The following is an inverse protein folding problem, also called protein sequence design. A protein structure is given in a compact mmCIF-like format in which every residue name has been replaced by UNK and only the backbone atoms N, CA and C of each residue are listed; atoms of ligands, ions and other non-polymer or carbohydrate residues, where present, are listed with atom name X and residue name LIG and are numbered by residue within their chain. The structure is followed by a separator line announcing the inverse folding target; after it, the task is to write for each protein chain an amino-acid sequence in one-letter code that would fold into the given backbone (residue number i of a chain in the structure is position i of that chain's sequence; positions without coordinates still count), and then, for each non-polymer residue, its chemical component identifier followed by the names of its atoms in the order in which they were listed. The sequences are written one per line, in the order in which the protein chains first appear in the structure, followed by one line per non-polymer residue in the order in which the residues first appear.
data_IF_588933348607
#
_entry.id   IF_588933348607
#
_cell.length_a   1.000
_cell.length_b   1.000
_cell.length_c   1.000
_cell.angle_alpha   90.00
_cell.angle_beta   90.00
_cell.angle_gamma   90.00
#
_symmetry.space_group_name_H-M   'P 1'
#
loop_
_entity.id
_entity.type
_entity.pdbx_description
1 polymer ?
#
# COMPACT_ATOMS: atom_id res chain seq x y z
N UNK A 1 -1.94 -13.03 -21.66
CA UNK A 1 -2.63 -12.05 -20.57
C UNK A 1 -2.23 -11.92 -19.37
N UNK A 2 -1.90 -11.07 -18.53
CA UNK A 2 -1.90 -10.96 -17.00
C UNK A 2 -2.88 -11.46 -16.39
N UNK A 3 -2.14 -12.50 -15.38
CA UNK A 3 -3.22 -12.77 -14.67
C UNK A 3 -3.29 -12.46 -12.94
N UNK A 4 -3.55 -11.66 -12.62
CA UNK A 4 -4.17 -11.21 -11.20
C UNK A 4 -4.91 -11.63 -10.96
N UNK A 5 -5.05 -12.20 -9.81
CA UNK A 5 -5.97 -13.01 -8.69
C UNK A 5 -5.54 -12.97 -7.10
N UNK A 6 -6.86 -12.54 -6.72
CA UNK A 6 -6.79 -12.33 -4.93
C UNK A 6 -6.02 -13.86 -4.30
N UNK A 7 -5.32 -13.74 -3.61
CA UNK A 7 -4.45 -14.51 -2.93
C UNK A 7 -4.99 -15.83 -1.79
N UNK A 8 -5.02 -17.03 -2.09
CA UNK A 8 -5.52 -17.81 -1.49
C UNK A 8 -4.55 -18.53 -0.19
N UNK A 9 -5.24 -18.87 0.65
CA UNK A 9 -4.29 -19.42 1.84
C UNK A 9 -2.91 -19.95 1.66
N UNK A 10 -3.11 -20.52 0.30
CA UNK A 10 -1.65 -21.75 -0.10
C UNK A 10 -1.29 -20.77 -0.51
N UNK A 11 -0.88 -19.82 -0.98
CA UNK A 11 0.05 -18.52 -1.16
C UNK A 11 0.65 -17.97 -0.32
N UNK A 12 -0.17 -17.76 0.63
CA UNK A 12 0.51 -17.48 2.11
C UNK A 12 2.17 -17.12 2.10
N UNK A 13 2.73 -18.10 2.26
CA UNK A 13 4.28 -18.38 2.64
C UNK A 13 5.07 -17.35 1.38
N UNK A 14 4.31 -17.51 0.15
CA UNK A 14 5.13 -17.00 -1.15
C UNK A 14 4.68 -15.55 -0.91
N UNK A 15 3.91 -15.06 -0.35
CA UNK A 15 3.74 -13.67 -0.43
C UNK A 15 4.07 -13.03 0.42
N UNK A 16 4.07 -13.82 1.51
CA UNK A 16 4.98 -13.11 2.90
C UNK A 16 6.59 -13.10 2.70
N UNK A 17 6.78 -14.22 2.03
CA UNK A 17 8.56 -14.20 1.41
C UNK A 17 8.84 -12.89 0.43
N UNK A 18 7.89 -12.48 -0.23
CA UNK A 18 8.04 -11.50 -1.33
C UNK A 18 7.95 -10.08 -0.36
N UNK A 19 6.83 -9.72 0.53
CA UNK A 19 6.71 -9.29 1.56
C UNK A 19 8.14 -8.74 2.70
N UNK A 20 8.71 -9.99 2.86
CA UNK A 20 9.56 -9.70 3.80
C UNK A 20 10.98 -9.48 2.88
N UNK A 21 10.95 -9.44 1.48
CA UNK A 21 11.86 -8.83 1.06
C UNK A 21 12.36 -7.63 0.45
N UNK A 22 11.10 -7.07 0.44
CA UNK A 22 10.72 -5.99 0.13
C UNK A 22 10.59 -4.65 0.55
N UNK A 23 10.05 -5.20 2.16
CA UNK A 23 9.89 -4.03 3.51
C UNK A 23 11.09 -4.43 4.54
N UNK A 24 11.01 -3.66 5.13
CA UNK A 24 11.80 -3.62 6.92
C UNK A 24 11.43 -4.54 7.81
N UNK A 25 11.82 -4.70 8.74
CA UNK A 25 10.73 -5.34 9.47
C UNK A 25 10.17 -4.60 10.36
N UNK A 26 10.53 -3.26 10.46
CA UNK A 26 9.97 -2.13 10.88
C UNK A 26 8.50 -1.78 10.02
N UNK A 27 8.34 -2.00 8.83
CA UNK A 27 7.75 -1.35 8.20
C UNK A 27 6.35 -2.34 7.78
N UNK A 28 6.57 -3.66 7.63
CA UNK A 28 6.06 -4.21 8.13
C UNK A 28 5.05 -5.41 9.41
N UNK A 29 4.03 -6.17 9.38
CA UNK A 29 3.65 -6.91 9.93
C UNK A 29 4.07 -7.85 10.10
N UNK A 30 4.64 -8.96 11.42
CA UNK A 30 4.79 -10.13 11.16
C UNK A 30 4.41 -11.26 10.68
N UNK A 31 4.60 -12.30 10.84
CA UNK A 31 3.77 -13.15 9.64
C UNK A 31 2.57 -13.51 10.58
N UNK A 32 2.29 -13.67 11.62
CA UNK A 32 1.11 -14.05 12.26
C UNK A 32 0.23 -12.37 12.35
N UNK A 33 0.37 -11.38 12.65
CA UNK A 33 -0.01 -10.53 12.41
C UNK A 33 -0.70 -10.30 11.02
N UNK A 34 0.32 -9.86 9.97
CA UNK A 34 -0.38 -10.52 8.63
C UNK A 34 -1.28 -11.36 7.67
N UNK A 35 -1.13 -12.91 8.80
CA UNK A 35 -2.03 -13.84 8.80
C UNK A 35 -3.42 -13.31 9.26
N UNK A 36 -3.51 -12.58 10.57
CA UNK A 36 -4.46 -11.75 11.30
C UNK A 36 -5.60 -11.73 10.36
N UNK A 37 -4.64 -10.18 9.55
CA UNK A 37 -5.44 -9.75 8.60
C UNK A 37 -6.66 -9.93 7.49
N UNK A 38 -6.15 -11.17 7.27
CA UNK A 38 -6.98 -12.19 6.60
C UNK A 38 -8.20 -12.28 6.39
N UNK A 39 -8.78 -12.21 8.21
CA UNK A 39 -10.00 -12.32 8.54
C UNK A 39 -11.14 -10.90 8.32
N UNK A 40 -10.09 -9.55 8.63
CA UNK A 40 -10.65 -8.27 8.05
C UNK A 40 -11.43 -8.28 6.79
N UNK A 41 -12.76 -8.10 6.43
CA UNK A 41 -13.36 -7.93 5.17
C UNK A 41 -13.12 -7.01 4.50
N UNK A 42 -12.88 -5.75 4.95
CA UNK A 42 -11.91 -4.74 4.24
C UNK A 42 -10.59 -4.57 3.54
N UNK A 43 -9.84 -5.78 4.28
CA UNK A 43 -8.49 -6.59 3.98
C UNK A 43 -8.60 -6.99 2.50
N UNK A 44 -7.82 -7.49 1.73
CA UNK A 44 -7.47 -8.17 0.53
C UNK A 44 -5.58 -8.40 -0.01
N UNK A 45 -5.07 -9.09 -0.34
CA UNK A 45 -4.56 -9.23 -1.49
C UNK A 45 -3.93 -9.87 -2.38
N UNK A 46 -4.00 -8.97 -3.54
CA UNK A 46 -3.83 -9.22 -5.20
C UNK A 46 -2.77 -9.87 -4.91
N UNK A 47 -2.43 -10.91 -6.11
CA UNK A 47 -1.12 -11.10 -6.77
C UNK A 47 -1.16 -11.23 -8.37
N UNK A 48 0.42 -10.87 -8.18
CA UNK A 48 0.14 -11.04 -10.21
C UNK A 48 0.88 -12.61 -10.14
N UNK A 49 0.50 -13.32 -10.64
CA UNK A 49 1.41 -15.15 -11.16
C UNK A 49 2.13 -15.11 -12.21
N UNK A 50 2.87 -15.86 -12.04
CA UNK A 50 3.83 -15.94 -13.32
C UNK A 50 3.10 -17.31 -13.89
N UNK A 51 3.07 -17.45 -15.04
CA UNK A 51 2.65 -18.47 -15.73
C UNK A 51 3.25 -20.17 -15.27
N UNK A 52 4.71 -19.66 -14.96
CA UNK A 52 4.99 -21.56 -14.35
C UNK A 52 4.15 -21.36 -12.54
N UNK A 53 3.27 -20.58 -12.39
CA UNK A 53 2.74 -20.85 -10.99
C UNK A 53 3.04 -19.65 -9.54
N UNK A 54 4.53 -19.34 -9.85
CA UNK A 54 5.25 -17.97 -8.87
C UNK A 54 4.41 -16.71 -8.23
N UNK A 55 4.33 -16.53 -7.54
CA UNK A 55 4.10 -15.00 -7.30
C UNK A 55 5.33 -14.13 -7.65
N UNK A 56 4.92 -13.26 -8.76
CA UNK A 56 5.53 -12.12 -9.35
C UNK A 56 5.47 -10.86 -8.46
N UNK A 57 4.38 -10.37 -8.09
CA UNK A 57 4.14 -8.96 -7.53
C UNK A 57 2.96 -9.18 -6.29
N UNK A 58 2.90 -8.34 -5.75
CA UNK A 58 1.56 -8.10 -4.86
C UNK A 58 1.28 -7.07 -4.80
N UNK A 59 -0.25 -6.64 -4.23
CA UNK A 59 -0.68 -5.53 -3.91
C UNK A 59 -1.54 -5.85 -2.38
N UNK A 60 -1.16 -5.69 -1.15
CA UNK A 60 -1.98 -5.29 -0.31
C UNK A 60 -2.66 -3.69 -0.04
N UNK A 61 -4.44 -4.07 0.34
CA UNK A 61 -5.24 -2.54 0.31
C UNK A 61 -6.09 -3.07 1.02
N UNK A 62 -6.70 -2.11 1.56
CA UNK A 62 -8.04 -2.07 2.53
C UNK A 62 -9.19 -1.12 1.67
N UNK A 63 -10.24 -1.60 1.13
CA UNK A 63 -11.19 -1.43 0.94
C UNK A 63 -12.15 -0.67 2.00
N UNK A 64 -12.67 0.58 1.89
CA UNK A 64 -13.13 1.66 2.73
C UNK A 64 -14.31 2.05 1.92
N UNK A 65 -15.32 2.59 2.53
CA UNK A 65 -16.38 2.74 2.05
C UNK A 65 -15.91 3.84 0.45
N UNK A 66 -15.12 5.06 1.07
CA UNK A 66 -15.18 5.99 0.15
C UNK A 66 -13.53 6.04 -0.70
N UNK A 67 -12.39 5.20 -0.21
CA UNK A 67 -11.19 4.85 -1.24
C UNK A 67 -11.26 3.64 -1.17
N UNK A 68 -9.73 3.02 -1.73
CA UNK A 68 -9.19 2.31 -1.47
C UNK A 68 -7.54 2.64 -1.07
N UNK A 69 -7.54 2.40 0.45
CA UNK A 69 -5.96 2.06 0.41
C UNK A 69 -4.89 1.24 -0.01
N UNK A 70 -3.82 1.46 -1.04
CA UNK A 70 -2.56 0.57 -0.83
C UNK A 70 -1.82 0.64 -0.14
N UNK A 71 -1.46 -0.35 0.96
CA UNK A 71 -0.31 -0.47 2.08
C UNK A 71 1.24 -1.13 1.48
N UNK A 72 0.98 -2.22 0.65
CA UNK A 72 2.35 -2.91 0.26
C UNK A 72 1.81 -3.38 -1.10
N UNK A 73 3.13 -2.22 -1.96
CA UNK A 73 2.84 -2.64 -3.33
C UNK A 73 4.67 -3.72 -3.63
N UNK A 74 4.73 -4.59 -4.36
CA UNK A 74 5.72 -5.48 -4.26
C UNK A 74 5.77 -6.05 -5.61
N UNK A 75 7.10 -6.21 -6.59
CA UNK A 75 7.25 -6.92 -7.73
C UNK A 75 8.30 -7.52 -7.28
N UNK A 76 8.71 -8.72 -7.53
CA UNK A 76 9.84 -9.87 -6.52
C UNK A 76 10.92 -9.14 -7.93
N UNK A 77 12.14 -8.76 -7.42
CA UNK A 77 13.08 -8.81 -7.89
C UNK A 77 14.05 -8.78 -9.42
N UNK A 78 13.54 -10.53 -9.19
CA UNK A 78 14.20 -11.30 -10.73
C UNK A 78 13.21 -10.73 -11.90
N UNK A 79 11.51 -9.90 -11.36
CA UNK A 79 11.06 -9.78 -12.64
C UNK A 79 10.73 -8.14 -12.44
N UNK A 80 11.65 -7.16 -11.99
CA UNK A 80 11.66 -6.08 -12.10
C UNK A 80 12.57 -6.18 -13.51
N UNK A 81 11.70 -4.27 -13.88
CA UNK A 81 12.67 -4.05 -15.20
C UNK A 81 11.68 -4.33 -16.41
N UNK A 82 10.66 -5.17 -16.19
CA UNK A 82 9.60 -5.78 -17.17
C UNK A 82 8.49 -4.94 -17.75
N UNK A 83 8.32 -3.96 -16.58
CA UNK A 83 6.81 -2.68 -16.46
C UNK A 83 6.16 -3.89 -15.89
N UNK A 84 6.21 -4.80 -15.31
CA UNK A 84 4.71 -5.32 -14.67
C UNK A 84 4.01 -4.66 -13.83
N UNK A 85 4.93 -4.17 -12.83
CA UNK A 85 4.40 -3.06 -11.57
C UNK A 85 3.50 -2.48 -12.05
N UNK A 86 3.94 -1.37 -13.25
CA UNK A 86 2.85 -0.40 -13.96
C UNK A 86 1.76 -0.92 -14.71
N UNK A 87 1.63 -2.19 -14.92
CA UNK A 87 0.79 -3.24 -15.82
C UNK A 87 -0.56 -3.85 -14.70
N UNK A 88 0.40 -3.99 -13.17
CA UNK A 88 -0.64 -4.62 -12.25
C UNK A 88 -0.97 -3.53 -11.37
N UNK A 89 -0.42 -2.25 -11.46
CA UNK A 89 -1.03 -1.30 -10.88
C UNK A 89 -2.25 -0.57 -11.75
N UNK A 90 -2.07 -0.20 -13.03
CA UNK A 90 -2.98 0.29 -13.74
C UNK A 90 -3.87 -1.12 -14.32
N UNK A 91 -3.95 -1.74 -14.17
CA UNK A 91 -5.26 -2.87 -14.38
C UNK A 91 -6.33 -2.79 -12.25
N UNK A 92 -5.41 -2.95 -11.49
CA UNK A 92 -5.75 -2.80 -10.30
C UNK A 92 -6.76 -1.78 -10.07
N UNK A 93 -6.08 -0.12 -10.76
CA UNK A 93 -7.10 0.87 -10.56
C UNK A 93 -8.40 1.18 -11.88
N UNK A 94 -7.99 0.05 -12.81
CA UNK A 94 -9.17 0.33 -13.37
C UNK A 94 -10.20 -0.44 -13.17
N UNK A 95 -10.46 -1.28 -12.10
CA UNK A 95 -11.12 -1.94 -11.68
C UNK A 95 -11.59 -1.39 -9.81
N UNK A 96 -10.88 0.03 -9.81
CA UNK A 96 -11.40 0.22 -8.53
C UNK A 96 -12.58 1.68 -9.01
N UNK A 97 -13.95 1.70 -8.85
CA UNK A 97 -14.66 2.56 -9.26
C UNK A 97 -14.63 3.81 -7.84
N UNK A 98 -13.59 3.65 -7.24
CA UNK A 98 -13.14 5.03 -6.08
C UNK A 98 -12.30 5.25 -6.01
N UNK A 99 -12.19 6.30 -5.48
CA UNK A 99 -10.29 6.93 -5.44
C UNK A 99 -9.31 6.03 -4.57
N UNK A 100 -7.92 5.78 -4.89
CA UNK A 100 -7.15 5.33 -4.54
C UNK A 100 -6.15 6.33 -3.82
N UNK A 101 -5.75 5.52 -2.72
CA UNK A 101 -4.94 6.05 -1.70
C UNK A 101 -3.51 5.35 -1.17
N UNK A 102 -2.16 6.11 -1.31
CA UNK A 102 -1.39 5.46 -0.71
C UNK A 102 -0.83 6.58 -0.09
N UNK A 103 0.32 5.78 0.78
CA UNK A 103 1.79 6.61 1.67
C UNK A 103 3.02 6.26 0.77
N UNK A 104 3.66 7.76 0.91
CA UNK A 104 5.15 7.58 0.33
C UNK A 104 6.00 8.01 0.66
N UNK A 105 6.92 8.10 0.78
CA UNK A 105 8.17 8.18 1.87
C UNK A 105 8.87 9.83 0.98
N UNK A 106 8.90 10.83 2.08
CA UNK A 106 9.31 12.54 1.03
C UNK A 106 10.30 12.39 0.65
N UNK A 107 10.84 12.83 -0.75
CA UNK A 107 11.49 12.65 -1.68
C UNK A 107 12.81 12.90 -1.65
N UNK A 108 13.51 12.58 -0.02
CA UNK A 108 14.55 13.20 0.20
C UNK A 108 15.74 12.20 -0.46
N UNK A 109 15.29 10.88 -1.07
CA UNK A 109 16.07 10.40 -1.80
C UNK A 109 16.35 9.98 -3.56
N UNK A 110 16.67 9.38 -4.30
CA UNK A 110 16.68 9.37 -5.44
C UNK A 110 15.89 8.24 -5.86
N UNK A 111 15.80 6.99 -4.92
CA UNK A 111 14.89 6.15 -4.94
C UNK A 111 13.65 6.63 -4.65
N UNK A 112 13.03 7.41 -3.46
CA UNK A 112 11.91 7.87 -3.21
C UNK A 112 11.39 8.93 -4.16
N UNK A 113 12.11 9.47 -4.09
CA UNK A 113 11.63 10.65 -5.68
C UNK A 113 11.11 9.77 -6.59
N UNK A 114 12.10 8.89 -7.34
CA UNK A 114 11.84 7.87 -8.12
C UNK A 114 10.25 6.93 -8.18
N UNK A 115 9.71 6.51 -7.00
CA UNK A 115 8.73 6.16 -6.61
C UNK A 115 7.74 6.90 -6.78
N UNK A 116 7.94 7.98 -5.85
CA UNK A 116 7.08 9.37 -6.56
C UNK A 116 6.76 9.53 -7.79
N UNK A 117 7.69 9.54 -8.56
CA UNK A 117 7.36 10.12 -9.72
C UNK A 117 6.41 8.85 -10.20
N UNK A 118 6.72 7.63 -10.08
CA UNK A 118 5.83 6.28 -10.28
C UNK A 118 4.49 6.30 -10.59
N UNK A 119 4.72 6.97 -9.20
CA UNK A 119 2.78 6.68 -9.36
C UNK A 119 2.02 8.12 -9.77
N UNK A 120 3.01 9.22 -9.81
CA UNK A 120 2.58 10.10 -10.54
C UNK A 120 2.02 10.12 -11.91
N UNK A 121 2.95 9.02 -12.47
CA UNK A 121 2.70 8.60 -14.11
C UNK A 121 1.44 7.80 -14.32
N UNK A 122 1.29 6.98 -13.13
CA UNK A 122 0.28 6.17 -12.50
C UNK A 122 -1.43 6.89 -12.28
N UNK A 123 -1.52 8.03 -12.68
CA UNK A 123 -2.27 8.74 -12.13
C UNK A 123 -2.81 9.27 -10.66
N UNK A 124 -1.72 9.00 -9.45
CA UNK A 124 -1.84 9.48 -8.17
C UNK A 124 -0.95 11.11 -8.04
N UNK A 125 -1.97 11.83 -7.38
CA UNK A 125 -1.58 13.08 -6.96
C UNK A 125 -0.85 13.46 -5.60
N UNK A 126 0.47 13.94 -5.53
CA UNK A 126 0.86 14.53 -4.24
C UNK A 126 -0.03 15.30 -4.03
N UNK A 127 0.09 14.95 -2.29
CA UNK A 127 -0.92 16.01 -1.79
C UNK A 127 0.61 16.69 -0.63
N UNK A 128 1.19 17.51 -1.11
CA UNK A 128 2.15 17.72 -0.36
C UNK A 128 2.34 18.90 0.89
N UNK A 129 1.39 19.86 0.64
CA UNK A 129 0.90 20.49 1.54
C UNK A 129 0.39 20.11 2.94
N UNK A 130 -0.15 18.91 3.06
CA UNK A 130 -0.82 18.24 4.16
C UNK A 130 0.21 17.33 4.97
N UNK A 131 0.32 17.65 6.06
CA UNK A 131 1.31 17.24 7.19
C UNK A 131 0.91 15.75 8.07
N UNK A 132 1.32 14.85 6.84
CA UNK A 132 1.31 13.63 7.25
C UNK A 132 2.53 12.59 7.99
N UNK A 133 2.03 12.20 8.69
CA UNK A 133 3.00 10.74 9.25
C UNK A 133 2.10 9.69 9.65
N UNK A 134 3.26 8.79 9.19
CA UNK A 134 2.54 7.12 9.60
C UNK A 134 2.62 6.56 10.50
N UNK A 135 2.08 6.18 11.25
CA UNK A 135 2.15 5.81 12.78
C UNK A 135 3.44 4.39 12.44
N UNK A 136 4.16 4.35 13.53
CA UNK A 136 4.97 3.16 13.85
C UNK A 136 4.28 1.88 13.44
N UNK A 137 4.26 0.96 12.91
CA UNK A 137 3.91 -0.58 12.94
C UNK A 137 4.66 -1.19 14.11
N UNK A 138 5.25 -1.04 14.34
CA UNK A 138 6.23 -1.89 15.79
C UNK A 138 6.10 -1.18 16.80
N UNK A 139 5.97 -1.53 18.12
CA UNK A 139 5.82 -0.77 19.36
C UNK A 139 7.26 -0.17 19.58
N UNK A 140 6.98 0.73 20.30
CA UNK A 140 8.72 1.46 20.26
C UNK A 140 9.31 2.35 19.58
N UNK A 141 8.68 2.10 17.93
CA UNK A 141 8.73 2.50 16.71
C UNK A 141 8.40 4.24 16.81
N UNK A 142 9.69 4.96 16.07
CA UNK A 142 8.88 6.53 15.53
C UNK A 142 7.87 6.68 14.45
N UNK A 143 6.79 7.55 14.69
CA UNK A 143 6.19 8.01 13.37
C UNK A 143 7.50 8.45 12.03
N UNK A 144 6.85 8.12 10.69
CA UNK A 144 7.84 8.54 9.83
C UNK A 144 7.04 9.61 9.20
N UNK A 145 7.78 11.03 8.63
CA UNK A 145 7.19 11.50 7.92
C UNK A 145 6.56 10.93 6.48
N UNK A 146 5.40 11.17 5.50
CA UNK A 146 5.47 11.02 5.03
C UNK A 146 4.45 11.27 3.68
N UNK A 147 4.21 11.69 2.52
CA UNK A 147 3.19 11.64 1.42
C UNK A 147 2.02 11.04 1.29
N UNK A 148 0.50 11.78 1.58
CA UNK A 148 -0.66 10.65 1.21
C UNK A 148 -0.41 11.14 -0.44
N UNK A 149 -1.07 10.14 -0.94
CA UNK A 149 -1.11 10.64 -2.64
C UNK A 149 -2.28 9.90 -3.08
N UNK A 150 -3.28 10.43 -3.84
CA UNK A 150 -4.35 10.38 -4.33
C UNK A 150 -4.60 10.15 -6.02
N UNK A 151 -5.72 9.34 -6.09
CA UNK A 151 -5.91 9.28 -7.44
C UNK A 151 -7.01 10.15 -7.82
N UNK A 152 -7.51 10.68 -8.82
CA UNK A 152 -8.31 11.89 -8.68
C UNK A 152 -8.11 13.32 -8.36
N UNK A 153 -6.88 13.70 -8.43
CA UNK A 153 -6.72 15.19 -8.02
C UNK A 153 -6.05 15.22 -6.97
N UNK A 154 -6.00 16.15 -6.52
CA UNK A 154 -5.25 16.97 -5.03
C UNK A 154 -6.59 16.80 -3.82
N UNK A 155 -6.82 16.76 -2.60
CA UNK A 155 -7.73 16.45 -2.07
C UNK A 155 -7.82 17.79 -0.86
N UNK A 156 -8.55 18.27 -0.54
CA UNK A 156 -8.67 19.13 0.64
C UNK A 156 -8.17 18.53 2.10
N UNK A 157 -7.62 19.40 2.41
CA UNK A 157 -7.09 19.10 4.01
C UNK A 157 -8.33 18.74 4.81
N UNK A 158 -9.75 18.54 5.12
CA UNK A 158 -10.56 17.91 5.91
C UNK A 158 -10.67 16.61 5.34
N UNK A 159 -11.01 16.40 3.82
CA UNK A 159 -11.07 15.23 3.21
C UNK A 159 -9.58 13.92 3.51
N UNK A 160 -8.17 14.90 3.57
CA UNK A 160 -7.07 13.90 3.85
C UNK A 160 -6.94 13.64 5.64
N UNK A 161 -7.63 14.39 6.07
CA UNK A 161 -7.74 14.42 7.43
C UNK A 161 -8.57 13.06 7.90
N UNK A 162 -9.68 12.98 6.99
CA UNK A 162 -10.43 12.05 7.24
C UNK A 162 -10.12 10.47 6.87
N UNK A 163 -9.24 10.81 5.77
CA UNK A 163 -8.27 9.36 5.13
C UNK A 163 -7.54 8.72 6.53
N UNK A 164 -6.84 9.85 6.54
CA UNK A 164 -5.65 9.52 8.06
C UNK A 164 -6.24 9.00 8.97
N UNK A 165 -7.42 9.86 9.98
CA UNK A 165 -8.55 9.07 10.65
C UNK A 165 -8.26 7.83 10.54
N UNK A 166 -8.97 7.49 9.53
CA UNK A 166 -9.21 5.97 9.33
C UNK A 166 -8.01 5.04 9.00
N UNK A 167 -7.46 5.82 8.60
CA UNK A 167 -5.83 4.90 8.50
C UNK A 167 -4.96 4.59 9.94
N UNK A 168 -5.03 5.71 10.47
CA UNK A 168 -4.58 5.13 12.02
C UNK A 168 -5.49 4.63 12.73
N UNK A 169 -6.83 4.48 12.41
CA UNK A 169 -7.52 3.71 13.79
C UNK A 169 -7.81 2.20 13.02
N UNK A 170 -7.63 1.97 11.23
CA UNK A 170 -8.07 0.74 10.75
C UNK A 170 -6.79 0.19 10.40
N UNK A 171 -6.33 0.93 9.54
CA UNK A 171 -4.68 -0.10 9.38
C UNK A 171 -3.83 0.06 10.53
N UNK A 172 -3.60 1.06 11.18
CA UNK A 172 -2.06 1.34 12.00
C UNK A 172 -2.80 0.78 13.88
N UNK A 173 -4.04 0.39 13.99
CA UNK A 173 -4.52 0.20 15.10
C UNK A 173 -4.35 1.40 16.53
N UNK A 174 -4.13 2.66 15.66
CA UNK A 174 -4.05 3.64 17.11
C UNK A 174 -4.89 4.27 16.90
N UNK A 175 -5.52 4.13 18.64
CA UNK A 175 -6.74 4.96 18.97
C UNK A 175 -6.25 6.62 18.77
N UNK A 176 -6.56 7.40 18.28
CA UNK A 176 -6.58 9.16 18.14
C UNK A 176 -6.37 9.42 19.52
N UNK A 177 -4.83 9.83 19.86
CA UNK A 177 -4.51 10.61 20.96
C UNK A 177 -5.90 11.44 21.50
N UNK A 178 -6.27 11.33 22.04
CA UNK A 178 -8.10 12.34 22.43
C UNK A 178 -7.23 13.28 22.73
N UNK A 179 -7.25 14.56 21.77
CA UNK A 179 -7.28 15.88 21.52
C UNK A 179 -7.35 16.51 23.47
N UNK A 180 -6.38 16.31 23.99
CA UNK A 180 -7.05 17.25 25.30
C UNK A 180 -6.36 18.68 25.09
#
# INVERSE_FOLDING_TARGET
MMQIERMRPEDFDAVFRLLSQSFPAGERRDAAGQRALLSDSAYRIDILRAPSGGVQALMASWDFDDFVFFEHFAVDPACRSGGIGGQMLDALLACIPKPACLEAELPETEMAARRIGFYERHGFTVNADYPYFQPALVPGGSPLPMHLLTTGGARTAAELRAIETLLHTRVYDKTPAAMI
#
